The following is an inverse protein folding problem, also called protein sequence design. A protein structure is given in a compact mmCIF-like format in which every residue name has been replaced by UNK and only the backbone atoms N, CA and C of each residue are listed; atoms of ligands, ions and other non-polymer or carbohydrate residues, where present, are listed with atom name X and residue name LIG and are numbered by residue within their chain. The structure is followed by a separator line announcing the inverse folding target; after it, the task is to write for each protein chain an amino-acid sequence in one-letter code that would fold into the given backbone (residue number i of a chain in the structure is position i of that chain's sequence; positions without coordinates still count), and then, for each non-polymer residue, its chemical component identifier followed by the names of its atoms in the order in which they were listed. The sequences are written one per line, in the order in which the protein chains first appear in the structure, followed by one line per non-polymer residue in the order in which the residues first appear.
data_IF_421069085251
#
_entry.id   IF_421069085251
#
_cell.length_a   1.000
_cell.length_b   1.000
_cell.length_c   1.000
_cell.angle_alpha   90.00
_cell.angle_beta   90.00
_cell.angle_gamma   90.00
#
_symmetry.space_group_name_H-M   'P 1'
#
loop_
_entity.id
_entity.type
_entity.pdbx_description
1 polymer ?
#
# COMPACT_ATOMS: atom_id res chain seq x y z
N UNK A 1 54.61 23.44 24.59
CA UNK A 1 53.02 24.16 24.50
C UNK A 1 52.00 23.45 24.54
N UNK A 2 51.08 23.29 25.92
CA UNK A 2 49.96 22.56 25.66
C UNK A 2 48.66 23.77 25.27
N UNK A 3 48.18 23.10 24.46
CA UNK A 3 46.84 23.81 23.91
C UNK A 3 45.71 23.11 24.67
N UNK A 4 44.67 23.16 25.64
CA UNK A 4 43.77 22.76 26.08
C UNK A 4 42.50 23.21 25.24
N UNK A 5 41.86 21.62 24.60
CA UNK A 5 40.52 22.14 23.65
C UNK A 5 39.37 21.69 24.72
N UNK A 6 38.88 22.72 25.32
CA UNK A 6 37.88 22.91 25.94
C UNK A 6 36.57 22.53 24.77
N UNK A 7 35.91 20.87 25.43
CA UNK A 7 35.06 20.60 24.43
C UNK A 7 33.35 21.26 25.02
N UNK A 8 32.91 21.90 24.18
CA UNK A 8 31.60 22.49 24.63
C UNK A 8 30.72 21.58 23.99
N UNK A 9 29.36 20.95 24.76
CA UNK A 9 28.72 19.91 24.64
C UNK A 9 27.57 21.21 24.75
N UNK A 10 27.22 21.24 23.16
CA UNK A 10 25.91 21.85 22.73
C UNK A 10 24.61 20.71 23.05
N UNK A 11 24.03 20.65 23.88
CA UNK A 11 22.96 19.95 24.24
C UNK A 11 22.04 20.75 23.42
N UNK A 12 21.30 19.83 22.39
CA UNK A 12 20.17 20.18 21.10
C UNK A 12 19.12 19.57 22.10
N UNK A 13 18.05 20.07 22.12
CA UNK A 13 17.11 20.35 23.14
C UNK A 13 15.86 19.64 21.54
N UNK A 14 15.45 19.06 21.25
CA UNK A 14 14.71 18.52 20.25
C UNK A 14 13.68 18.45 20.62
N UNK A 15 13.09 19.52 20.82
CA UNK A 15 11.29 19.18 20.93
C UNK A 15 10.55 18.73 19.66
N UNK A 16 10.17 17.71 20.52
CA UNK A 16 9.40 16.98 19.67
C UNK A 16 7.90 17.48 19.54
N UNK A 17 7.77 18.16 18.62
CA UNK A 17 6.12 18.88 18.34
C UNK A 17 5.84 17.46 17.99
N UNK A 18 4.71 16.86 18.58
CA UNK A 18 3.87 15.73 18.35
C UNK A 18 2.81 16.41 17.80
N UNK A 19 2.94 17.24 16.33
CA UNK A 19 1.45 17.60 16.03
C UNK A 19 0.43 16.35 15.84
N UNK A 20 -0.54 16.11 16.71
CA UNK A 20 -1.74 15.19 16.61
C UNK A 20 -2.47 15.68 14.73
N UNK A 21 -1.45 15.11 13.96
CA UNK A 21 -2.06 15.57 12.05
C UNK A 21 -3.40 14.15 12.91
N UNK A 22 -4.26 14.28 13.78
CA UNK A 22 -4.93 12.71 13.18
C UNK A 22 -5.63 12.35 11.88
N UNK A 23 -4.84 11.72 11.20
CA UNK A 23 -5.26 11.09 10.00
C UNK A 23 -6.72 9.87 9.89
N UNK A 24 -7.31 11.30 9.63
CA UNK A 24 -8.80 11.34 9.30
C UNK A 24 -8.59 10.29 8.04
N UNK A 25 -9.13 9.01 8.65
CA UNK A 25 -9.31 7.76 7.76
C UNK A 25 -10.69 8.09 7.05
N UNK A 26 -10.56 8.54 5.85
CA UNK A 26 -11.37 8.55 4.68
C UNK A 26 -12.62 7.24 4.90
N UNK A 27 -13.98 7.26 5.12
CA UNK A 27 -14.50 6.10 5.23
C UNK A 27 -14.87 5.35 4.08
N UNK A 28 -14.28 4.26 3.15
CA UNK A 28 -14.14 3.57 2.10
C UNK A 28 -15.63 3.46 1.73
N UNK A 29 -16.46 3.95 2.47
CA UNK A 29 -18.58 2.94 1.92
C UNK A 29 -18.89 4.46 1.74
N UNK A 30 -19.46 4.54 0.45
CA UNK A 30 -20.70 5.20 0.35
C UNK A 30 -21.71 6.06 1.49
N UNK A 31 -21.69 7.41 1.32
CA UNK A 31 -22.72 7.87 2.59
C UNK A 31 -23.59 7.39 2.95
N UNK A 32 -24.39 7.02 4.26
CA UNK A 32 -25.62 6.53 4.32
C UNK A 32 -25.46 5.04 3.99
N UNK A 33 -24.90 4.51 3.52
CA UNK A 33 -24.80 3.16 3.52
C UNK A 33 -24.56 2.12 4.84
N UNK A 34 -25.42 1.22 5.15
CA UNK A 34 -25.45 0.09 6.51
C UNK A 34 -23.85 -0.20 6.01
N UNK A 35 -23.06 -0.35 5.34
CA UNK A 35 -21.22 -0.21 5.98
C UNK A 35 -20.85 0.96 6.24
N UNK A 36 -21.19 2.00 5.70
CA UNK A 36 -20.90 3.51 6.09
C UNK A 36 -21.10 3.78 7.69
N UNK A 37 -21.91 3.24 8.06
CA UNK A 37 -22.80 3.22 9.75
C UNK A 37 -21.58 2.67 10.30
N UNK A 38 -21.66 1.16 10.00
CA UNK A 38 -20.58 0.25 10.82
C UNK A 38 -19.36 0.59 10.81
N UNK A 39 -19.12 1.26 9.77
CA UNK A 39 -17.49 1.54 9.72
C UNK A 39 -17.40 2.75 10.73
N UNK A 40 -17.84 3.25 10.84
CA UNK A 40 -17.97 4.52 11.59
C UNK A 40 -18.32 4.34 13.16
N UNK A 41 -19.44 3.19 13.45
CA UNK A 41 -19.35 2.96 14.92
C UNK A 41 -17.78 2.07 15.13
N UNK A 42 -17.59 1.41 14.55
CA UNK A 42 -16.51 1.00 14.54
C UNK A 42 -14.81 1.76 15.22
N UNK A 43 -15.10 3.14 14.09
CA UNK A 43 -13.98 3.92 14.43
C UNK A 43 -14.72 4.63 15.72
N UNK A 44 -15.20 4.68 15.71
CA UNK A 44 -15.33 5.78 17.12
C UNK A 44 -15.71 4.67 18.38
N UNK A 45 -15.78 3.37 18.48
CA UNK A 45 -15.63 2.74 19.38
C UNK A 45 -13.95 2.43 19.66
N UNK A 46 -12.98 2.43 18.70
CA UNK A 46 -11.83 2.32 18.50
C UNK A 46 -11.16 3.67 19.26
N UNK A 47 -11.62 5.16 18.63
CA UNK A 47 -11.51 6.20 19.12
C UNK A 47 -11.52 6.45 20.57
N UNK A 48 -13.15 6.17 21.08
CA UNK A 48 -13.03 5.96 22.45
C UNK A 48 -12.67 5.16 23.71
N UNK A 49 -12.13 4.28 23.03
CA UNK A 49 -11.32 3.13 23.44
C UNK A 49 -10.20 3.91 23.90
N UNK A 50 -9.26 4.24 22.25
CA UNK A 50 -8.21 5.15 22.81
C UNK A 50 -7.99 6.30 23.96
N UNK A 51 -9.13 7.01 23.58
CA UNK A 51 -9.29 7.76 24.75
C UNK A 51 -9.43 7.71 26.19
N UNK A 52 -9.92 6.60 26.16
CA UNK A 52 -10.56 5.79 27.73
C UNK A 52 -8.98 5.59 28.17
N UNK A 53 -7.80 4.93 27.18
CA UNK A 53 -6.57 4.34 27.71
C UNK A 53 -5.58 5.75 27.66
N UNK A 54 -5.49 6.43 27.32
CA UNK A 54 -5.27 7.88 27.48
C UNK A 54 -5.60 8.68 27.96
N UNK A 55 -6.45 8.79 28.64
CA UNK A 55 -7.50 9.53 30.15
C UNK A 55 -7.05 8.74 31.58
N UNK A 56 -6.74 7.47 31.52
CA UNK A 56 -6.05 6.32 32.38
C UNK A 56 -4.67 6.93 32.51
N UNK A 57 -4.17 6.47 31.54
CA UNK A 57 -2.32 6.76 31.83
C UNK A 57 -2.02 8.59 32.18
N UNK A 58 -3.27 9.26 31.97
CA UNK A 58 -3.16 10.87 32.51
C UNK A 58 -3.75 10.99 33.94
N UNK A 59 -4.53 9.84 34.54
CA UNK A 59 -4.71 9.63 36.06
C UNK A 59 -3.78 9.24 36.76
N UNK A 60 -2.74 8.56 36.24
CA UNK A 60 -1.78 8.20 37.21
C UNK A 60 -0.88 9.35 37.68
N UNK A 61 -0.38 9.17 39.08
CA UNK A 61 -0.08 10.31 39.86
C UNK A 61 1.53 10.26 38.71
N UNK A 62 1.79 11.73 38.21
CA UNK A 62 2.58 11.93 37.38
C UNK A 62 4.13 11.81 37.84
N UNK A 63 4.62 11.24 39.45
CA UNK A 63 5.92 11.42 39.59
C UNK A 63 6.33 9.70 39.82
N UNK A 64 5.73 9.49 39.60
CA UNK A 64 5.87 7.45 38.91
C UNK A 64 6.45 7.66 37.69
N UNK A 65 8.01 7.60 37.40
CA UNK A 65 8.16 6.64 36.13
C UNK A 65 7.52 5.04 35.80
N UNK A 66 7.94 4.49 34.70
CA UNK A 66 7.23 3.55 34.25
C UNK A 66 8.13 2.58 35.46
N UNK A 67 7.87 1.74 35.59
CA UNK A 67 8.07 0.37 36.41
C UNK A 67 8.87 -0.33 35.35
N UNK A 68 10.20 -1.31 35.88
CA UNK A 68 10.90 -1.79 35.17
C UNK A 68 10.17 -3.51 34.40
N UNK A 69 8.82 -3.17 35.33
CA UNK A 69 7.56 -4.27 34.88
C UNK A 69 6.80 -4.14 33.72
N UNK A 70 6.72 -2.63 33.55
CA UNK A 70 5.88 -2.09 32.66
C UNK A 70 6.77 -1.75 31.12
N UNK A 71 8.32 -1.55 31.65
CA UNK A 71 8.86 -1.48 30.81
C UNK A 71 9.20 -2.85 29.57
N UNK A 72 8.98 -3.86 30.53
CA UNK A 72 9.34 -5.30 30.02
C UNK A 72 8.13 -5.30 29.06
N UNK A 73 6.97 -5.50 29.91
CA UNK A 73 5.40 -5.88 29.32
C UNK A 73 5.56 -5.16 27.95
N UNK A 74 6.05 -3.45 28.01
CA UNK A 74 5.58 -3.11 26.55
C UNK A 74 6.82 -3.26 25.70
N UNK A 75 8.24 -3.31 25.54
CA UNK A 75 8.47 -3.86 25.02
C UNK A 75 7.83 -5.47 24.32
N UNK A 76 7.84 -6.19 25.32
CA UNK A 76 7.63 -7.60 24.63
C UNK A 76 5.85 -7.60 23.81
N UNK A 77 5.03 -6.44 24.24
CA UNK A 77 4.18 -6.06 23.39
C UNK A 77 4.82 -5.08 21.86
N UNK A 78 5.81 -4.51 21.97
CA UNK A 78 6.02 -3.63 20.83
C UNK A 78 7.01 -4.94 19.95
N UNK A 79 7.39 -6.10 20.30
CA UNK A 79 8.05 -7.01 19.85
C UNK A 79 7.02 -7.87 19.13
N UNK A 80 5.72 -8.19 20.36
CA UNK A 80 4.56 -9.16 19.19
C UNK A 80 4.10 -8.24 18.22
N UNK A 81 3.57 -6.74 18.47
CA UNK A 81 3.38 -6.41 16.77
C UNK A 81 4.53 -5.83 16.14
N UNK A 82 5.69 -5.81 15.94
CA UNK A 82 6.40 -5.97 14.71
C UNK A 82 6.69 -7.51 14.09
N UNK A 83 6.56 -8.69 15.22
CA UNK A 83 6.47 -9.46 14.66
C UNK A 83 5.16 -10.11 13.52
N UNK A 84 3.96 -9.41 14.00
CA UNK A 84 2.69 -9.47 13.17
C UNK A 84 2.93 -8.60 11.86
N UNK A 85 3.74 -7.68 12.21
CA UNK A 85 3.94 -6.65 11.00
C UNK A 85 4.78 -7.45 9.96
N UNK A 86 6.01 -7.81 10.40
CA UNK A 86 6.46 -8.87 9.35
C UNK A 86 5.84 -9.85 8.80
N UNK A 87 5.23 -10.54 9.74
CA UNK A 87 4.60 -12.13 8.78
C UNK A 87 3.45 -11.84 8.03
N UNK A 88 2.82 -10.33 8.22
CA UNK A 88 1.94 -9.60 6.96
C UNK A 88 2.71 -9.12 5.77
N UNK A 89 3.44 -8.66 5.90
CA UNK A 89 4.44 -8.40 4.87
C UNK A 89 5.18 -9.15 3.88
N UNK A 90 5.77 -10.27 5.00
CA UNK A 90 5.81 -11.19 4.81
C UNK A 90 5.05 -12.68 3.61
N UNK A 91 3.54 -11.99 3.79
CA UNK A 91 2.78 -12.95 2.71
C UNK A 91 2.67 -12.20 1.82
N UNK A 92 2.36 -12.79 0.71
CA UNK A 92 2.06 -12.66 -0.45
C UNK A 92 0.59 -12.22 -0.89
N UNK A 93 0.21 -11.05 -1.25
CA UNK A 93 -0.97 -10.42 -1.65
C UNK A 93 -0.81 -10.19 -3.27
N UNK A 94 -1.30 -11.25 -3.80
CA UNK A 94 -1.47 -11.11 -5.36
C UNK A 94 -2.38 -10.21 -5.72
N UNK A 95 -2.09 -9.44 -7.03
CA UNK A 95 -3.17 -9.08 -8.18
C UNK A 95 -2.42 -9.75 -9.67
N UNK A 96 -3.60 -9.62 -10.36
CA UNK A 96 -3.64 -9.97 -11.87
C UNK A 96 -4.37 -8.66 -12.27
N UNK A 97 -3.32 -8.55 -13.68
CA UNK A 97 -4.07 -7.53 -14.48
C UNK A 97 -4.78 -8.25 -16.23
N UNK A 98 -5.59 -8.20 -16.53
CA UNK A 98 -5.69 -8.64 -17.69
C UNK A 98 -6.49 -7.34 -18.78
N UNK A 99 -6.11 -7.15 -20.43
CA UNK A 99 -6.50 -6.35 -21.05
C UNK A 99 -7.71 -6.85 -22.21
N UNK A 100 -8.51 -6.51 -22.52
CA UNK A 100 -9.21 -6.23 -23.64
C UNK A 100 -9.14 -5.66 -24.57
N UNK A 101 -8.28 -6.36 -25.61
CA UNK A 101 -7.80 -5.21 -26.78
C UNK A 101 -8.62 -4.53 -27.43
N UNK A 102 -9.52 -5.55 -27.81
CA UNK A 102 -10.81 -4.48 -29.14
C UNK A 102 -11.58 -3.56 -28.16
N UNK A 103 -11.71 -3.72 -27.33
CA UNK A 103 -12.63 -2.20 -26.49
C UNK A 103 -11.73 -1.60 -25.78
N UNK A 104 -10.26 -2.14 -25.36
CA UNK A 104 -9.11 -1.30 -24.86
C UNK A 104 -9.58 -1.01 -23.14
N UNK A 105 -10.09 -1.94 -22.82
CA UNK A 105 -10.53 -2.03 -21.29
C UNK A 105 -9.43 -2.77 -20.85
N UNK A 106 -9.27 -2.14 -19.45
CA UNK A 106 -8.13 -3.15 -18.27
C UNK A 106 -9.34 -3.66 -16.85
N UNK A 107 -9.01 -4.74 -16.78
CA UNK A 107 -9.68 -5.42 -15.72
C UNK A 107 -8.69 -5.84 -14.99
N UNK A 108 -8.50 -5.99 -13.82
CA UNK A 108 -7.84 -6.32 -11.85
C UNK A 108 -8.55 -6.72 -11.21
N UNK A 109 -8.11 -7.35 -10.44
CA UNK A 109 -8.44 -8.48 -9.11
C UNK A 109 -6.85 -8.56 -8.22
N UNK A 110 -7.02 -7.85 -7.07
CA UNK A 110 -5.91 -7.65 -6.64
C UNK A 110 -6.27 -8.40 -4.64
N UNK A 111 -5.03 -8.43 -4.18
CA UNK A 111 -5.18 -8.96 -2.66
C UNK A 111 -5.57 -9.83 -2.37
N UNK A 112 -5.11 -10.80 -3.22
CA UNK A 112 -5.50 -12.30 -3.04
C UNK A 112 -4.34 -12.89 -2.59
N UNK A 113 -4.60 -14.00 -1.74
CA UNK A 113 -3.13 -14.92 -1.28
C UNK A 113 -2.68 -15.89 -2.21
N UNK A 114 -3.01 -16.53 -3.57
CA UNK A 114 -3.08 -16.73 -4.10
C UNK A 114 -2.83 -16.35 -5.37
N UNK A 115 -2.04 -16.64 -6.79
CA UNK A 115 -1.92 -15.95 -7.82
C UNK A 115 -3.18 -16.58 -8.57
N UNK A 116 -3.34 -17.87 -8.43
CA UNK A 116 -4.53 -18.98 -9.51
C UNK A 116 -6.19 -18.01 -8.64
N UNK A 117 -6.23 -17.47 -7.94
CA UNK A 117 -7.30 -16.66 -7.21
C UNK A 117 -7.31 -15.27 -7.92
N UNK A 118 -6.25 -14.76 -8.05
CA UNK A 118 -6.15 -13.57 -8.35
C UNK A 118 -6.36 -13.46 -10.04
N UNK A 119 -5.92 -13.93 -10.36
CA UNK A 119 -5.82 -14.54 -12.17
C UNK A 119 -7.29 -15.29 -12.46
N UNK A 120 -8.35 -15.80 -11.58
CA UNK A 120 -9.41 -16.13 -12.23
C UNK A 120 -10.43 -15.12 -12.09
N UNK A 121 -10.36 -14.25 -10.87
CA UNK A 121 -11.28 -12.69 -10.35
C UNK A 121 -10.93 -12.07 -11.40
N UNK A 122 -10.17 -11.66 -11.86
CA UNK A 122 -9.41 -11.09 -13.10
C UNK A 122 -9.86 -11.48 -14.34
N UNK A 123 -10.13 -12.59 -14.53
CA UNK A 123 -11.10 -13.16 -15.86
C UNK A 123 -11.95 -13.14 -15.72
N UNK A 124 -12.20 -13.46 -14.51
CA UNK A 124 -14.40 -13.46 -14.17
C UNK A 124 -15.08 -11.87 -14.35
N UNK A 125 -13.94 -10.88 -13.91
CA UNK A 125 -14.71 -9.23 -14.66
C UNK A 125 -14.51 -9.42 -15.74
N UNK A 126 -13.79 -10.16 -16.52
CA UNK A 126 -13.46 -9.89 -18.04
C UNK A 126 -14.89 -10.46 -18.71
N UNK A 127 -15.70 -11.22 -18.18
CA UNK A 127 -16.59 -11.92 -18.73
C UNK A 127 -16.49 -13.19 -19.88
N UNK A 128 -17.31 -13.98 -19.83
CA UNK A 128 -17.41 -15.39 -20.53
C UNK A 128 -17.50 -14.13 -22.39
N UNK A 129 -16.54 -15.43 -23.26
CA UNK A 129 -16.80 -15.09 -24.84
C UNK A 129 -16.09 -13.71 -25.24
N UNK A 130 -15.20 -12.95 -23.91
CA UNK A 130 -14.48 -11.57 -24.20
C UNK A 130 -12.84 -12.02 -24.86
N UNK A 131 -12.26 -11.41 -25.80
CA UNK A 131 -10.97 -11.53 -25.88
C UNK A 131 -9.89 -11.11 -24.64
N UNK A 132 -10.33 -11.61 -23.43
CA UNK A 132 -8.97 -10.54 -22.91
C UNK A 132 -7.57 -11.35 -22.41
N UNK A 133 -6.63 -10.90 -22.41
CA UNK A 133 -5.54 -11.06 -22.14
C UNK A 133 -4.84 -10.92 -20.76
N UNK A 134 -4.62 -12.05 -20.04
CA UNK A 134 -3.52 -11.62 -19.05
C UNK A 134 -2.36 -11.01 -19.36
N UNK A 135 -2.06 -10.09 -18.27
CA UNK A 135 -0.81 -9.01 -18.95
C UNK A 135 0.45 -8.86 -18.27
N UNK A 136 -0.26 -9.15 -16.49
CA UNK A 136 0.38 -9.43 -15.69
C UNK A 136 -0.22 -10.52 -14.27
N UNK A 137 1.38 -10.72 -13.63
CA UNK A 137 0.50 -10.89 -12.40
C UNK A 137 2.06 -10.52 -10.98
N UNK A 138 1.46 -10.29 -9.90
CA UNK A 138 2.34 -9.73 -9.23
C UNK A 138 2.31 -9.96 -7.57
N UNK A 139 2.78 -9.91 -7.16
CA UNK A 139 2.92 -9.76 -5.48
C UNK A 139 3.59 -8.59 -4.30
N UNK A 140 3.18 -8.46 -3.30
CA UNK A 140 3.55 -7.35 -2.63
C UNK A 140 4.71 -6.31 -3.49
N UNK A 141 3.99 -5.98 -4.65
CA UNK A 141 4.86 -4.41 -5.23
C UNK A 141 4.10 -3.66 -5.94
N UNK A 142 4.29 -3.04 -6.42
CA UNK A 142 3.42 -2.33 -7.68
C UNK A 142 4.08 -2.66 -9.19
N UNK A 143 2.97 -2.35 -10.36
CA UNK A 143 2.97 -2.41 -11.28
C UNK A 143 2.80 -1.78 -12.44
N UNK A 144 2.76 -2.20 -13.26
CA UNK A 144 2.37 -0.86 -15.05
C UNK A 144 2.81 -1.82 -16.08
N UNK A 145 2.15 -1.21 -17.05
CA UNK A 145 2.21 -1.92 -18.68
C UNK A 145 1.82 -0.94 -19.41
N UNK A 146 2.96 -0.90 -20.28
CA UNK A 146 2.67 -0.50 -21.21
C UNK A 146 2.68 -0.90 -22.90
N UNK A 147 2.60 0.13 -24.09
CA UNK A 147 1.70 -0.97 -25.63
C UNK A 147 2.46 0.67 -26.14
N UNK A 148 2.93 0.62 -26.97
CA UNK A 148 3.12 1.63 -28.80
C UNK A 148 2.19 2.19 -28.51
N UNK A 149 2.33 3.71 -29.27
CA UNK A 149 0.98 4.32 -29.66
C UNK A 149 0.05 3.73 -30.72
N UNK A 150 -0.97 4.06 -30.45
CA UNK A 150 -1.58 3.79 -31.37
C UNK A 150 -2.66 2.54 -30.26
N UNK A 151 -2.19 2.13 -29.44
CA UNK A 151 -2.51 0.79 -28.66
C UNK A 151 -2.28 -0.56 -29.19
N UNK A 152 -2.49 -1.63 -28.03
CA UNK A 152 -2.06 -2.69 -28.60
C UNK A 152 -2.83 -3.58 -29.22
N UNK A 153 -2.19 -4.15 -30.35
CA UNK A 153 -2.76 -5.04 -31.40
C UNK A 153 -2.77 -6.63 -30.88
N UNK A 154 -1.65 -7.04 -30.20
CA UNK A 154 -1.57 -8.45 -29.65
C UNK A 154 -0.96 -8.84 -28.39
N UNK A 155 -0.91 -9.78 -27.53
CA UNK A 155 -0.56 -9.97 -26.37
C UNK A 155 1.10 -9.45 -26.03
N UNK A 156 1.68 -9.43 -27.40
CA UNK A 156 3.14 -9.58 -27.05
C UNK A 156 3.44 -8.13 -27.25
N UNK A 157 2.58 -6.70 -27.02
CA UNK A 157 2.16 -5.47 -27.14
C UNK A 157 2.57 -4.87 -25.61
N UNK A 158 2.63 -5.77 -24.82
CA UNK A 158 2.57 -5.02 -23.78
C UNK A 158 3.76 -5.40 -22.82
N UNK A 159 4.16 -4.36 -22.52
CA UNK A 159 5.97 -4.56 -21.51
C UNK A 159 5.39 -3.95 -20.21
N UNK A 160 6.12 -5.02 -19.11
CA UNK A 160 5.35 -4.84 -17.96
C UNK A 160 6.59 -4.52 -17.36
N UNK A 161 6.58 -3.22 -16.19
CA UNK A 161 7.37 -2.67 -15.49
C UNK A 161 7.11 -3.03 -13.78
N UNK A 162 7.76 -3.98 -13.18
CA UNK A 162 7.60 -4.27 -11.56
C UNK A 162 8.22 -3.32 -10.88
N UNK A 163 8.28 -2.48 -9.65
CA UNK A 163 8.99 -2.00 -9.16
C UNK A 163 8.08 -1.58 -7.69
N UNK A 164 8.53 -1.37 -6.17
CA UNK A 164 8.07 -1.04 -4.89
C UNK A 164 7.43 0.28 -5.14
N UNK A 165 8.52 1.03 -6.21
CA UNK A 165 7.59 2.10 -6.26
C UNK A 165 6.63 2.19 -7.64
N UNK A 166 5.43 2.97 -7.41
CA UNK A 166 4.16 2.92 -8.22
C UNK A 166 5.05 3.61 -9.66
N UNK A 167 5.82 5.19 -9.45
CA UNK A 167 6.21 5.98 -10.59
C UNK A 167 7.30 5.06 -11.30
N UNK A 168 8.61 4.28 -10.22
CA UNK A 168 9.04 3.66 -10.78
C UNK A 168 8.68 2.11 -11.46
N UNK A 169 7.94 1.50 -11.49
CA UNK A 169 7.22 0.71 -12.57
C UNK A 169 6.45 1.03 -13.72
N UNK A 170 6.19 2.38 -13.96
CA UNK A 170 5.33 3.14 -14.92
C UNK A 170 6.87 3.16 -15.76
N UNK A 171 7.90 3.85 -15.28
CA UNK A 171 9.35 4.07 -16.06
C UNK A 171 9.97 3.01 -16.72
N UNK A 172 9.95 1.75 -15.76
CA UNK A 172 10.09 0.67 -16.30
C UNK A 172 9.46 0.27 -17.49
N UNK A 173 8.25 -0.14 -17.35
CA UNK A 173 7.32 -0.22 -18.41
C UNK A 173 7.33 0.23 -19.73
N UNK A 174 7.46 1.90 -19.78
CA UNK A 174 7.74 2.61 -20.75
C UNK A 174 9.03 2.36 -21.36
N UNK A 175 10.43 2.41 -20.68
CA UNK A 175 11.83 1.93 -21.07
C UNK A 175 11.82 0.61 -21.12
N UNK A 176 11.08 -0.52 -21.33
CA UNK A 176 10.85 -1.35 -21.57
C UNK A 176 9.84 -1.70 -23.48
N UNK A 177 9.03 -0.69 -23.45
CA UNK A 177 8.53 -0.46 -24.78
C UNK A 177 9.27 0.28 -25.45
N UNK A 178 9.74 1.17 -25.16
CA UNK A 178 10.68 2.70 -26.12
C UNK A 178 11.53 1.46 -26.61
N UNK A 179 12.57 0.69 -25.87
CA UNK A 179 13.49 -0.27 -26.28
C UNK A 179 13.31 -0.87 -27.38
N UNK A 180 12.21 -1.05 -27.95
CA UNK A 180 11.75 -1.73 -28.90
C UNK A 180 10.61 -0.76 -30.14
N UNK A 181 9.94 -0.34 -29.80
CA UNK A 181 9.75 0.72 -30.78
C UNK A 181 10.11 2.04 -30.85
N UNK A 182 11.20 2.79 -29.89
CA UNK A 182 11.54 3.74 -30.10
C UNK A 182 11.16 5.12 -29.12
N UNK A 183 11.97 6.12 -28.98
CA UNK A 183 11.86 7.04 -27.70
C UNK A 183 10.61 7.21 -28.37
N UNK A 184 9.77 8.30 -27.02
CA UNK A 184 7.92 8.61 -27.37
C UNK A 184 7.32 7.79 -28.07
N UNK A 185 7.78 6.48 -28.22
CA UNK A 185 6.25 6.02 -29.02
C UNK A 185 5.20 4.81 -28.76
N UNK A 186 5.56 4.86 -26.92
CA UNK A 186 4.69 4.08 -26.08
C UNK A 186 4.29 5.16 -25.24
N UNK A 187 2.95 4.30 -24.70
CA UNK A 187 2.12 5.06 -23.92
C UNK A 187 1.91 3.76 -22.77
N UNK A 188 1.26 4.29 -21.60
CA UNK A 188 1.41 3.57 -20.64
C UNK A 188 -0.66 3.23 -20.37
N UNK A 189 -0.96 2.52 -19.08
CA UNK A 189 -2.27 2.30 -19.10
C UNK A 189 -2.40 3.81 -18.53
N UNK A 190 -3.52 4.23 -19.07
CA UNK A 190 -4.26 5.47 -17.67
C UNK A 190 -5.56 4.61 -17.36
N UNK A 191 -5.00 4.85 -15.75
CA UNK A 191 -5.73 4.06 -14.86
C UNK A 191 -5.88 5.19 -13.52
N UNK A 192 -6.99 4.94 -12.66
CA UNK A 192 -7.42 5.29 -11.25
C UNK A 192 -7.44 4.35 -10.52
N UNK A 193 -6.69 3.83 -9.25
CA UNK A 193 -6.68 2.94 -8.56
C UNK A 193 -6.88 3.50 -7.14
N UNK A 194 -6.90 2.60 -6.01
CA UNK A 194 -6.91 3.06 -4.68
C UNK A 194 -5.35 3.33 -3.99
N UNK A 195 -4.16 2.58 -4.96
CA UNK A 195 -3.44 3.46 -4.99
C UNK A 195 -2.30 4.29 -5.58
N UNK A 196 -3.45 5.17 -6.51
CA UNK A 196 -3.07 6.19 -7.53
C UNK A 196 -3.05 5.36 -8.91
N UNK A 197 -1.77 5.90 -9.47
CA UNK A 197 -1.80 5.82 -10.81
C UNK A 197 -1.33 4.68 -11.30
N UNK A 198 -1.11 3.50 -10.52
CA UNK A 198 -0.67 2.23 -10.53
C UNK A 198 -0.97 0.89 -10.19
N UNK A 199 -0.76 -0.09 -10.37
CA UNK A 199 -1.25 -1.18 -9.79
C UNK A 199 -0.59 -1.55 -8.09
N UNK A 200 -1.15 -1.34 -7.45
CA UNK A 200 0.10 -2.06 -6.68
C UNK A 200 -0.65 -2.74 -5.08
N UNK A 201 0.03 -3.76 -5.21
CA UNK A 201 -0.27 -5.04 -3.80
C UNK A 201 0.35 -5.35 -3.27
N UNK A 202 0.31 -5.67 -1.54
CA UNK A 202 0.99 -6.39 -0.19
C UNK A 202 0.90 -5.06 1.08
N UNK A 203 1.30 -5.59 1.65
CA UNK A 203 0.40 -5.18 3.18
C UNK A 203 1.03 -3.69 3.22
N UNK A 204 1.39 -3.21 2.35
CA UNK A 204 2.38 -1.82 2.74
C UNK A 204 1.04 -0.85 1.73
N UNK A 205 0.48 -1.52 0.81
CA UNK A 205 -0.58 -0.80 0.34
C UNK A 205 -1.64 -1.06 -0.20
N UNK A 206 -2.10 -1.98 0.50
CA UNK A 206 -3.52 -2.32 0.80
C UNK A 206 -3.72 -3.17 2.45
N UNK A 207 -4.41 -2.14 3.00
CA UNK A 207 -4.47 -2.70 5.02
C UNK A 207 -5.94 -4.10 5.01
N UNK A 208 -5.96 -4.36 3.84
CA UNK A 208 -6.92 -5.89 3.79
C UNK A 208 -6.62 -6.43 2.65
N UNK A 209 -6.26 -7.38 2.78
CA UNK A 209 -6.64 -8.91 2.36
C UNK A 209 -8.42 -9.25 1.62
N UNK A 210 -8.28 -9.13 0.33
CA UNK A 210 -9.77 -9.87 -0.04
C UNK A 210 -9.40 -11.22 -0.02
N UNK A 211 -10.14 -12.29 1.01
CA UNK A 211 -9.70 -13.53 0.99
C UNK A 211 -11.43 -13.98 0.54
#
# INVERSE_FOLDING_TARGET
MKQSMMNTAAGVLVAVLLGSAGLAYANPYPVGSQQWHNFNGIMQSEADRIQRERNAVRQQPINRGPTAAEIRAWEQREAEVQARIARFRATPYWMAIAYEIPNRRVMYAGGYRSEARAVEETMRRCGRGRSCHLVATFANTCAMFAYPDGGPNKPSDFFVGKDRNGQQAIVRAVRACEAVHGYNQCSYADVQTRTGDTFCTGYDYSVYGQD
#
